data_IF_019044595899
#
_entry.id   IF_019044595899
#
_cell.length_a   1.000
_cell.length_b   1.000
_cell.length_c   1.000
_cell.angle_alpha   90.00
_cell.angle_beta   90.00
_cell.angle_gamma   90.00
#
_symmetry.space_group_name_H-M   'P 1'
#
loop_
_entity.id
_entity.type
_entity.pdbx_description
1 polymer ?
#
# COMPACT_ATOMS: atom_id res chain seq x y z
N UNK A 1 11.76 1.67 -6.12
CA UNK A 1 11.39 0.43 -6.82
C UNK A 1 9.86 0.78 -8.07
N UNK A 2 10.41 0.90 -9.36
CA UNK A 2 8.85 0.82 -9.94
C UNK A 2 8.36 -0.60 -9.97
N UNK A 3 6.91 -0.35 -10.64
CA UNK A 3 5.88 -1.22 -10.81
C UNK A 3 6.23 -2.95 -11.62
N UNK A 4 6.66 -2.66 -12.91
CA UNK A 4 7.45 -3.68 -13.10
C UNK A 4 8.04 -4.61 -12.28
N UNK A 5 9.20 -3.85 -11.44
CA UNK A 5 10.23 -4.66 -10.99
C UNK A 5 9.39 -5.29 -9.50
N UNK A 6 8.54 -4.38 -8.78
CA UNK A 6 7.80 -4.69 -8.00
C UNK A 6 6.43 -6.24 -8.37
N UNK A 7 6.38 -6.22 -9.07
CA UNK A 7 5.35 -7.38 -9.71
C UNK A 7 6.12 -8.66 -10.08
N UNK A 8 7.55 -8.51 -10.83
CA UNK A 8 8.39 -9.85 -11.01
C UNK A 8 8.91 -10.24 -9.11
N UNK A 9 9.28 -9.07 -8.54
CA UNK A 9 9.42 -9.30 -7.35
C UNK A 9 8.60 -10.36 -6.34
N UNK A 10 7.39 -9.91 -6.43
CA UNK A 10 5.96 -10.88 -6.23
C UNK A 10 6.20 -12.23 -6.78
N UNK A 11 6.30 -12.24 -8.24
CA UNK A 11 6.21 -13.32 -8.84
C UNK A 11 6.34 -14.40 -8.45
N UNK A 12 7.91 -14.08 -8.12
CA UNK A 12 9.53 -14.67 -7.95
C UNK A 12 8.99 -15.30 -6.50
N UNK A 13 7.92 -14.93 -5.02
CA UNK A 13 8.27 -14.89 -4.20
C UNK A 13 7.26 -15.83 -4.59
N UNK A 14 5.90 -15.84 -4.89
CA UNK A 14 4.48 -17.17 -5.33
C UNK A 14 5.33 -18.16 -5.86
N UNK A 15 6.25 -18.30 -7.24
CA UNK A 15 6.90 -19.61 -8.14
C UNK A 15 7.85 -19.97 -6.69
N UNK A 16 8.98 -19.46 -5.48
CA UNK A 16 8.86 -20.11 -4.59
C UNK A 16 8.28 -20.84 -3.68
N UNK A 17 6.86 -19.91 -3.20
CA UNK A 17 6.19 -21.07 -2.46
C UNK A 17 5.44 -22.14 -3.48
N UNK A 18 5.17 -22.08 -4.77
CA UNK A 18 4.50 -23.25 -5.54
C UNK A 18 5.59 -24.28 -5.76
N UNK A 19 6.71 -24.36 -5.49
CA UNK A 19 7.72 -25.10 -5.81
C UNK A 19 7.93 -26.07 -4.10
N UNK A 20 7.76 -24.76 -3.34
CA UNK A 20 8.17 -25.76 -1.99
C UNK A 20 9.61 -25.13 -1.59
N UNK A 21 9.88 -24.32 -2.27
CA UNK A 21 11.05 -23.48 -1.22
C UNK A 21 11.31 -22.19 -0.46
N UNK A 22 9.99 -21.98 -0.25
CA UNK A 22 9.63 -21.32 0.81
C UNK A 22 8.13 -21.39 1.18
N UNK A 23 8.29 -21.31 2.65
CA UNK A 23 6.76 -21.75 3.79
C UNK A 23 5.86 -20.02 3.28
N UNK A 24 4.26 -20.54 3.61
CA UNK A 24 3.34 -19.43 3.61
C UNK A 24 3.78 -18.20 4.60
N UNK A 25 4.42 -18.49 5.62
CA UNK A 25 4.07 -17.13 6.62
C UNK A 25 5.70 -16.20 5.85
N UNK A 26 6.60 -17.34 5.55
CA UNK A 26 8.05 -16.35 4.76
C UNK A 26 7.48 -15.70 3.80
N UNK A 27 7.01 -16.28 2.80
CA UNK A 27 6.17 -15.65 1.71
C UNK A 27 5.70 -14.76 2.37
N UNK A 28 4.40 -14.59 2.98
CA UNK A 28 4.06 -13.48 3.20
C UNK A 28 4.55 -12.31 3.77
N UNK A 29 5.55 -12.15 4.40
CA UNK A 29 6.51 -11.38 4.95
C UNK A 29 7.28 -10.98 3.80
N UNK A 30 7.54 -11.76 3.00
CA UNK A 30 8.78 -10.99 1.93
C UNK A 30 7.35 -10.26 0.42
N UNK A 31 5.87 -10.58 0.46
CA UNK A 31 5.43 -9.88 -0.26
C UNK A 31 4.41 -8.42 0.44
N UNK A 32 4.37 -8.76 1.85
CA UNK A 32 4.64 -7.54 2.75
C UNK A 32 5.46 -6.63 2.58
N UNK A 33 7.15 -6.86 2.66
CA UNK A 33 8.02 -6.04 2.70
C UNK A 33 8.05 -5.73 0.78
N UNK A 34 7.88 -6.01 -0.07
CA UNK A 34 8.13 -5.64 -1.65
C UNK A 34 7.08 -4.52 -1.77
N UNK A 35 5.68 -5.14 -0.97
CA UNK A 35 4.54 -3.91 -0.84
C UNK A 35 5.14 -2.46 -0.20
N UNK A 36 5.32 -2.49 0.54
CA UNK A 36 6.03 -1.63 1.50
C UNK A 36 6.97 -1.02 1.04
N UNK A 37 7.61 -1.46 0.10
CA UNK A 37 8.79 -1.02 -0.62
C UNK A 37 8.30 -0.33 -1.54
N UNK A 38 7.38 -0.58 -2.26
CA UNK A 38 7.05 -0.20 -3.80
C UNK A 38 5.72 0.74 -3.58
N UNK A 39 4.96 1.23 -2.22
CA UNK A 39 4.58 2.03 -1.85
C UNK A 39 5.49 3.43 -1.10
N UNK A 40 6.49 3.09 -0.49
CA UNK A 40 7.57 4.17 0.15
C UNK A 40 7.76 4.82 -0.83
N UNK A 41 9.13 3.86 -2.09
CA UNK A 41 10.11 4.62 -2.63
C UNK A 41 9.34 4.22 -4.00
N UNK A 42 7.86 4.81 -4.55
CA UNK A 42 7.20 4.78 -5.81
C UNK A 42 8.09 6.10 -6.31
N UNK A 43 8.60 5.63 -7.38
CA UNK A 43 9.41 6.94 -8.72
C UNK A 43 8.90 7.78 -9.51
N UNK A 44 7.55 7.68 -9.25
CA UNK A 44 6.25 8.59 -9.64
C UNK A 44 5.60 9.56 -9.03
N UNK A 45 4.80 9.78 -9.68
CA UNK A 45 4.33 11.44 -9.08
C UNK A 45 3.38 11.42 -7.80
N UNK A 46 3.30 9.82 -7.41
CA UNK A 46 2.46 9.33 -5.95
C UNK A 46 2.96 9.29 -4.82
N UNK A 47 2.64 10.19 -3.71
CA UNK A 47 3.15 9.59 -2.63
C UNK A 47 2.28 9.07 -1.63
N UNK A 48 3.41 8.30 -0.29
CA UNK A 48 2.02 7.74 0.53
C UNK A 48 1.28 8.45 1.30
N UNK A 49 0.19 8.24 1.95
CA UNK A 49 -0.71 9.03 2.70
C UNK A 49 -1.14 8.41 3.67
N UNK A 50 -1.04 8.56 5.37
CA UNK A 50 -1.95 7.89 6.08
C UNK A 50 -2.81 8.64 6.35
N UNK A 51 -4.04 8.24 6.47
CA UNK A 51 -5.03 8.50 7.33
C UNK A 51 -5.43 7.95 8.68
N UNK A 52 -6.23 9.40 9.54
CA UNK A 52 -6.10 9.41 10.73
C UNK A 52 -8.02 10.07 10.96
N UNK A 53 -8.48 9.44 11.83
CA UNK A 53 -9.95 9.68 12.15
C UNK A 53 -10.94 8.75 12.54
N UNK A 54 -12.07 8.39 12.16
CA UNK A 54 -13.31 7.97 12.59
C UNK A 54 -12.66 6.22 12.29
N UNK A 55 -12.73 5.54 12.95
CA UNK A 55 -12.26 3.99 12.96
C UNK A 55 -12.25 3.55 11.34
N UNK A 56 -12.99 3.13 10.92
CA UNK A 56 -12.81 2.65 9.26
C UNK A 56 -11.71 3.33 8.31
N UNK A 57 -11.31 4.61 8.94
CA UNK A 57 -10.76 4.96 8.24
C UNK A 57 -9.18 5.13 8.60
N UNK A 58 -8.76 5.73 10.09
CA UNK A 58 -8.01 5.05 11.02
C UNK A 58 -6.56 4.03 10.97
N UNK A 59 -5.71 4.81 10.05
CA UNK A 59 -4.49 4.25 9.78
C UNK A 59 -4.50 3.29 8.47
N UNK A 60 -5.52 3.69 7.58
CA UNK A 60 -4.99 3.53 6.15
C UNK A 60 -4.18 4.12 5.68
N UNK A 61 -3.10 3.51 4.64
CA UNK A 61 -2.26 3.99 3.38
C UNK A 61 -3.22 4.07 2.35
N UNK A 62 -2.72 5.14 1.30
CA UNK A 62 -3.09 5.06 0.31
C UNK A 62 -1.95 6.02 -0.67
N UNK A 63 -1.73 5.42 -2.01
CA UNK A 63 -0.72 6.55 -2.89
C UNK A 63 -1.82 7.51 -3.44
N UNK A 64 -1.26 8.63 -3.15
CA UNK A 64 -1.75 9.55 -4.29
C UNK A 64 -1.38 11.32 -4.55
N UNK A 65 -1.29 11.77 -5.37
CA UNK A 65 -0.34 12.85 -6.23
C UNK A 65 -0.31 14.15 -5.36
N UNK A 66 -2.09 13.97 -4.33
CA UNK A 66 -2.21 15.34 -3.69
C UNK A 66 -2.99 14.66 -2.60
N UNK A 67 -3.37 15.54 -1.62
CA UNK A 67 -3.62 15.25 0.13
C UNK A 67 -5.12 15.27 -0.01
N UNK A 68 -5.69 16.05 -1.42
CA UNK A 68 -7.00 16.37 -1.53
C UNK A 68 -7.56 14.91 -2.64
N UNK A 69 -6.81 14.16 -2.95
CA UNK A 69 -6.73 12.94 -3.84
C UNK A 69 -6.82 11.74 -2.62
N UNK A 70 -5.65 11.82 -1.89
CA UNK A 70 -5.68 11.14 -0.56
C UNK A 70 -6.62 10.80 0.08
N UNK A 71 -7.32 11.72 0.94
CA UNK A 71 -8.71 12.03 1.38
C UNK A 71 -9.66 11.41 0.58
N UNK A 72 -9.77 11.74 -0.51
CA UNK A 72 -10.97 11.07 -1.84
C UNK A 72 -10.89 9.52 -1.67
N UNK A 73 -9.70 9.14 -1.91
CA UNK A 73 -9.11 7.40 -1.99
C UNK A 73 -9.58 6.90 -0.93
N UNK A 74 -9.35 7.33 0.39
CA UNK A 74 -9.91 7.24 1.96
C UNK A 74 -11.27 6.94 1.98
N UNK A 75 -11.89 8.04 1.79
CA UNK A 75 -13.31 8.04 1.38
C UNK A 75 -14.04 6.80 0.55
N UNK A 76 -13.35 6.74 -0.76
CA UNK A 76 -13.95 5.60 -1.28
C UNK A 76 -13.64 4.36 -0.70
N UNK A 77 -12.92 3.97 -0.16
CA UNK A 77 -12.27 2.57 0.24
C UNK A 77 -13.13 2.31 1.39
N UNK A 78 -13.26 3.53 2.27
CA UNK A 78 -14.25 3.62 3.55
C UNK A 78 -15.38 3.30 2.79
N UNK A 79 -15.93 3.92 1.67
CA UNK A 79 -17.67 3.39 1.09
C UNK A 79 -19.00 5.11 2.05
N UNK A 80 -17.81 6.11 2.64
CA UNK A 80 -18.55 6.77 3.49
C UNK A 80 -17.99 8.50 2.92
N UNK A 81 -18.83 9.22 2.08
CA UNK A 81 -18.49 10.47 1.63
C UNK A 81 -18.23 11.47 2.99
N UNK A 82 -19.01 11.03 4.08
CA UNK A 82 -19.27 11.86 5.17
C UNK A 82 -17.61 11.16 6.48
N UNK A 83 -17.12 10.68 6.13
CA UNK A 83 -16.48 9.85 7.10
C UNK A 83 -15.02 11.19 7.51
N UNK A 84 -14.70 11.71 8.68
CA UNK A 84 -14.22 12.60 8.95
C UNK A 84 -12.92 11.78 9.03
N UNK A 85 -11.68 12.56 8.08
CA UNK A 85 -10.53 11.94 7.62
C UNK A 85 -9.52 13.17 7.69
N UNK A 86 -8.53 12.86 8.27
CA UNK A 86 -7.03 14.13 7.72
C UNK A 86 -6.41 12.86 7.48
N UNK A 87 -5.22 13.01 6.45
CA UNK A 87 -4.32 12.71 5.84
C UNK A 87 -2.90 13.21 6.04
N UNK A 88 -1.70 12.48 6.54
CA UNK A 88 -0.61 12.65 6.60
C UNK A 88 0.27 12.29 5.74
N UNK A 89 1.19 12.86 5.01
CA UNK A 89 2.39 12.21 4.35
C UNK A 89 3.36 11.07 5.05
N UNK A 90 2.94 10.22 4.53
CA UNK A 90 4.19 8.97 4.94
C UNK A 90 5.98 9.08 4.61
N UNK A 91 6.81 9.95 5.64
CA UNK A 91 8.17 9.74 5.45
C UNK A 91 8.97 9.10 4.79
#
# INVERSE_FOLDING_TARGET
MDRISALRNVEETLAALESGETDLASAEERVSAILRTYATTYDGDLAAWRASGDPPADGLVVLAASEREARERVRDLVGDPDVRVSVARVE
#
